data_IF_111042195540
#
_entry.id   IF_111042195540
#
_cell.length_a   1.000
_cell.length_b   1.000
_cell.length_c   1.000
_cell.angle_alpha   90.00
_cell.angle_beta   90.00
_cell.angle_gamma   90.00
#
_symmetry.space_group_name_H-M   'P 1'
#
loop_
_entity.id
_entity.type
_entity.pdbx_description
1 polymer ?
#
# COMPACT_ATOMS: atom_id res chain seq x y z
N UNK A 1 2.48 15.98 -5.49
CA UNK A 1 1.93 15.01 -4.51
C UNK A 1 1.23 13.75 -5.01
N UNK A 2 1.27 12.49 -4.24
CA UNK A 2 0.46 11.63 -5.03
C UNK A 2 -0.12 11.53 -3.78
N UNK A 3 -1.60 11.31 -4.07
CA UNK A 3 -2.82 11.18 -3.01
C UNK A 3 -2.66 10.07 -3.17
N UNK A 4 -2.63 9.13 -4.09
CA UNK A 4 -2.91 7.36 -3.33
C UNK A 4 -1.50 7.54 -2.13
N UNK A 5 -0.82 7.56 -2.18
CA UNK A 5 0.17 7.31 -1.00
C UNK A 5 -0.06 7.91 0.35
N UNK A 6 -1.05 8.86 -0.02
CA UNK A 6 -1.29 9.84 1.36
C UNK A 6 -2.67 8.93 2.10
N UNK A 7 -3.71 8.90 1.36
CA UNK A 7 -4.70 7.98 1.16
C UNK A 7 -4.37 6.60 2.24
N UNK A 8 -3.39 5.83 1.61
CA UNK A 8 -3.33 4.93 1.98
C UNK A 8 -2.36 4.97 3.42
N UNK A 9 -1.61 5.80 3.66
CA UNK A 9 -0.98 5.77 5.23
C UNK A 9 -1.98 6.46 6.27
N UNK A 10 -2.89 7.27 5.86
CA UNK A 10 -4.51 7.39 6.41
C UNK A 10 -5.15 6.31 6.79
N UNK A 11 -5.16 5.23 6.09
CA UNK A 11 -5.84 4.26 6.26
C UNK A 11 -5.08 3.38 7.46
N UNK A 12 -3.15 3.23 6.48
CA UNK A 12 -2.79 2.59 7.71
C UNK A 12 -3.06 2.64 8.69
N UNK A 13 -2.58 3.96 8.90
CA UNK A 13 -3.14 4.82 10.74
C UNK A 13 -4.10 4.66 11.29
N UNK A 14 -5.25 4.44 10.37
CA UNK A 14 -5.95 4.56 11.24
C UNK A 14 -6.71 2.59 11.29
N UNK A 15 -6.55 2.07 10.50
CA UNK A 15 -6.45 0.46 11.00
C UNK A 15 -6.07 0.60 11.97
N UNK A 16 -5.17 0.79 13.11
CA UNK A 16 -4.25 0.54 14.35
C UNK A 16 -5.12 1.18 15.15
N UNK A 17 -5.61 2.27 15.20
CA UNK A 17 -6.54 2.98 15.98
C UNK A 17 -7.84 2.67 15.85
N UNK A 18 -8.25 1.77 15.28
CA UNK A 18 -9.41 1.19 15.13
C UNK A 18 -9.76 -0.03 16.00
N UNK A 19 -8.19 -0.84 16.05
CA UNK A 19 -7.74 -2.07 16.79
C UNK A 19 -8.08 -1.31 18.35
N UNK A 20 -7.53 0.24 18.56
CA UNK A 20 -7.12 0.82 19.84
C UNK A 20 -8.67 1.27 20.47
N UNK A 21 -9.73 1.51 19.77
CA UNK A 21 -11.11 2.01 19.60
C UNK A 21 -11.21 3.36 19.65
N UNK A 22 -9.98 3.94 18.76
CA UNK A 22 -10.11 5.35 18.84
C UNK A 22 -10.41 5.69 17.81
N UNK A 23 -10.90 4.96 16.95
CA UNK A 23 -11.90 5.37 15.66
C UNK A 23 -12.77 4.64 15.00
N UNK A 24 -14.06 4.81 14.42
CA UNK A 24 -14.69 4.20 13.96
C UNK A 24 -14.55 3.38 12.70
N UNK A 25 -15.21 1.86 12.71
CA UNK A 25 -15.14 1.51 11.55
C UNK A 25 -15.27 2.11 10.70
N UNK A 26 -16.11 3.06 9.84
CA UNK A 26 -16.62 3.92 9.08
C UNK A 26 -15.27 5.11 8.51
N UNK A 27 -14.38 5.54 8.86
CA UNK A 27 -13.55 5.87 9.01
C UNK A 27 -12.25 5.00 7.41
N UNK A 28 -12.09 3.68 8.40
CA UNK A 28 -11.68 2.65 7.30
C UNK A 28 -11.93 2.79 5.91
N UNK A 29 -13.32 2.15 5.82
CA UNK A 29 -13.96 1.92 4.71
C UNK A 29 -14.24 3.21 3.89
N UNK A 30 -14.27 4.55 4.35
CA UNK A 30 -14.02 5.76 3.63
C UNK A 30 -12.81 5.61 3.41
N UNK A 31 -11.65 5.79 3.62
CA UNK A 31 -10.00 5.44 3.80
C UNK A 31 -9.24 4.60 2.88
N UNK A 32 -9.89 4.06 2.99
CA UNK A 32 -10.25 2.24 1.88
C UNK A 32 -10.99 2.82 0.22
N UNK A 33 -11.65 3.14 0.35
CA UNK A 33 -12.91 3.32 -1.08
C UNK A 33 -11.81 5.01 -1.70
N UNK A 34 -11.00 6.07 -0.50
CA UNK A 34 -10.36 7.11 -0.93
C UNK A 34 -8.81 6.81 -1.45
N UNK A 35 -8.34 5.36 -1.27
CA UNK A 35 -6.99 5.09 -1.78
C UNK A 35 -7.10 4.56 -2.98
N UNK A 36 -8.48 3.32 -3.32
CA UNK A 36 -8.48 2.63 -4.59
C UNK A 36 -8.67 3.33 -5.44
N UNK A 37 -9.91 4.53 -5.26
CA UNK A 37 -10.23 5.62 -6.31
C UNK A 37 -8.86 6.50 -6.45
N UNK A 38 -7.61 7.00 -5.68
CA UNK A 38 -6.65 7.51 -5.94
C UNK A 38 -5.49 6.50 -6.77
N UNK A 39 -5.50 5.42 -6.33
CA UNK A 39 -4.96 4.38 -6.83
C UNK A 39 -5.66 4.34 -8.45
N UNK A 40 -6.51 4.00 -8.87
CA UNK A 40 -7.04 4.19 -10.07
C UNK A 40 -6.70 5.18 -10.85
N UNK A 41 -6.56 6.00 -10.19
CA UNK A 41 -6.63 7.63 -11.15
C UNK A 41 -4.89 7.55 -11.50
N UNK A 42 -4.10 7.40 -10.32
CA UNK A 42 -3.06 6.94 -10.95
C UNK A 42 -2.25 5.83 -12.07
N UNK A 43 -2.97 4.65 -12.08
CA UNK A 43 -2.68 3.98 -12.97
C UNK A 43 -3.19 4.25 -14.38
N UNK A 44 -4.04 5.23 -14.19
CA UNK A 44 -4.71 5.64 -15.78
C UNK A 44 -4.35 7.17 -16.06
N UNK A 45 -3.13 7.40 -15.35
CA UNK A 45 -2.37 8.57 -15.67
C UNK A 45 -0.73 7.97 -15.61
N UNK A 46 0.01 9.33 -16.23
CA UNK A 46 1.19 9.41 -16.41
C UNK A 46 2.05 8.60 -15.38
N UNK A 47 1.48 8.60 -13.72
CA UNK A 47 1.73 8.08 -12.51
C UNK A 47 1.85 6.79 -12.45
N UNK A 48 1.28 6.11 -13.58
CA UNK A 48 1.11 4.49 -13.34
C UNK A 48 2.10 3.73 -12.66
N UNK A 49 3.14 4.16 -12.80
CA UNK A 49 4.69 3.46 -11.62
C UNK A 49 5.35 4.47 -10.89
N UNK A 50 4.84 5.85 -10.62
CA UNK A 50 5.09 6.37 -9.89
C UNK A 50 5.98 6.02 -8.95
N UNK A 51 6.93 6.38 -7.64
CA UNK A 51 7.28 5.80 -6.48
C UNK A 51 6.25 6.27 -5.25
N UNK A 52 5.40 6.93 -5.63
CA UNK A 52 4.38 6.92 -4.90
C UNK A 52 3.40 6.23 -4.93
N UNK A 53 3.05 5.79 -5.88
CA UNK A 53 2.22 4.68 -6.56
C UNK A 53 2.29 3.39 -5.65
N UNK A 54 3.77 3.25 -5.99
CA UNK A 54 4.49 1.77 -5.32
C UNK A 54 4.40 1.74 -4.29
N UNK A 55 4.61 2.65 -3.54
CA UNK A 55 4.10 3.12 -1.20
C UNK A 55 3.23 2.54 -1.42
N UNK A 56 2.34 3.29 -2.25
CA UNK A 56 0.82 3.22 -1.17
C UNK A 56 0.04 1.89 -1.54
N UNK A 57 0.14 1.33 -3.35
CA UNK A 57 0.08 0.09 -3.12
C UNK A 57 0.73 -1.14 -2.51
N UNK A 58 1.93 -0.99 -1.83
CA UNK A 58 2.42 -1.50 -0.80
C UNK A 58 1.56 -1.34 0.67
N UNK A 59 1.30 -0.07 1.08
CA UNK A 59 1.25 0.21 2.35
C UNK A 59 -0.25 -0.44 2.37
N UNK A 60 -1.21 -0.33 0.82
CA UNK A 60 -2.18 -0.96 1.11
C UNK A 60 -2.39 -2.76 1.10
N UNK A 61 -1.13 -3.50 0.62
CA UNK A 61 -1.37 -4.73 0.54
C UNK A 61 -0.70 -5.25 2.33
N UNK A 62 0.11 -3.97 3.17
CA UNK A 62 0.57 -4.30 4.35
C UNK A 62 -0.64 -4.08 5.01
N UNK A 63 -2.11 -2.89 4.57
CA UNK A 63 -2.87 -2.59 5.80
C UNK A 63 -3.93 -4.41 5.82
N UNK A 64 -4.16 -4.54 4.88
CA UNK A 64 -4.75 -5.78 4.53
C UNK A 64 -4.31 -6.89 4.48
N UNK A 65 -3.27 -7.09 5.07
CA UNK A 65 -2.12 -8.23 5.57
C UNK A 65 -2.59 -8.09 7.03
N UNK A 66 -2.33 -7.18 7.56
CA UNK A 66 -3.07 -6.81 9.08
C UNK A 66 -3.94 -7.09 9.71
N UNK A 67 -4.74 -5.92 8.94
CA UNK A 67 -6.29 -5.66 9.50
C UNK A 67 -7.57 -6.27 8.55
N UNK A 68 -7.12 -6.55 7.27
CA UNK A 68 -7.78 -7.50 6.38
C UNK A 68 -8.43 -8.63 7.10
N UNK A 69 -9.71 -9.04 6.23
CA UNK A 69 -10.56 -10.37 6.82
C UNK A 69 -10.21 -11.21 5.53
N UNK A 70 -9.55 -10.41 4.59
CA UNK A 70 -9.22 -11.51 2.90
C UNK A 70 -8.07 -11.76 2.61
N UNK A 71 -6.94 -12.95 3.19
CA UNK A 71 -5.63 -12.75 3.09
C UNK A 71 -5.58 -13.14 1.37
N UNK A 72 -6.44 -13.56 1.07
CA UNK A 72 -6.73 -14.26 -0.67
C UNK A 72 -6.04 -12.64 -1.67
N UNK A 73 -6.76 -11.76 -1.08
CA UNK A 73 -6.13 -9.81 -2.10
C UNK A 73 -5.37 -9.72 -1.67
N UNK A 74 -4.34 -9.63 -0.53
CA UNK A 74 -2.68 -9.62 -0.20
C UNK A 74 -2.30 -10.84 -1.06
N UNK A 75 -1.97 -11.54 -1.08
CA UNK A 75 -1.51 -12.58 -2.07
C UNK A 75 -1.50 -12.90 -3.51
N UNK A 76 -2.59 -12.57 -3.92
CA UNK A 76 -3.02 -12.20 -5.59
C UNK A 76 -2.78 -11.70 -6.29
N UNK A 77 -3.15 -10.16 -5.47
CA UNK A 77 -3.85 -8.70 -6.38
C UNK A 77 -2.62 -7.77 -5.75
N UNK A 78 -2.70 -7.10 -4.46
CA UNK A 78 -2.07 -5.87 -4.06
C UNK A 78 -0.32 -6.26 -4.16
N UNK A 79 0.19 -7.48 -3.06
CA UNK A 79 1.66 -7.58 -3.31
C UNK A 79 2.16 -8.00 -4.72
N UNK A 80 1.67 -8.79 -5.32
CA UNK A 80 1.92 -9.08 -6.59
C UNK A 80 2.06 -7.85 -7.84
N UNK A 81 1.16 -7.02 -7.40
CA UNK A 81 0.84 -5.56 -8.14
C UNK A 81 1.97 -4.78 -8.14
N UNK A 82 2.52 -4.46 -6.61
CA UNK A 82 3.28 -3.75 -6.38
C UNK A 82 4.73 -4.50 -6.61
N UNK A 83 4.94 -5.33 -6.78
CA UNK A 83 6.02 -6.46 -7.69
C UNK A 83 6.35 -6.13 -8.65
N UNK A 84 5.39 -6.11 -9.13
CA UNK A 84 5.53 -5.66 -10.62
C UNK A 84 5.76 -4.41 -11.11
N UNK A 85 4.84 -3.44 -10.36
CA UNK A 85 5.11 -2.26 -10.45
C UNK A 85 7.00 -1.86 -10.21
N UNK A 86 7.32 -2.21 -9.37
CA UNK A 86 8.69 -2.49 -8.71
C UNK A 86 9.66 -2.64 -10.58
N UNK A 87 8.95 -4.09 -10.97
CA UNK A 87 10.22 -4.80 -11.60
C UNK A 87 10.08 -3.68 -13.00
N UNK A 88 9.00 -2.93 -13.52
CA UNK A 88 8.69 -2.42 -14.26
C UNK A 88 9.45 -0.72 -14.44
N UNK A 89 10.22 -0.20 -13.02
CA UNK A 89 10.89 0.37 -13.03
C UNK A 89 12.53 -0.08 -12.76
N UNK A 90 12.76 -0.98 -13.12
CA UNK A 90 14.01 -2.00 -13.11
C UNK A 90 14.46 -2.29 -11.64
N UNK A 91 13.44 -2.82 -11.27
CA UNK A 91 14.07 -3.18 -9.40
C UNK A 91 13.88 -2.37 -8.18
N UNK A 92 13.86 -2.56 -7.12
CA UNK A 92 13.70 -1.86 -5.98
C UNK A 92 15.38 -0.90 -5.73
N UNK A 93 16.46 -1.31 -6.34
CA UNK A 93 17.68 0.07 -6.45
C UNK A 93 17.10 1.06 -7.22
N UNK A 94 16.28 0.46 -8.47
CA UNK A 94 15.90 1.81 -9.36
C UNK A 94 15.43 2.91 -9.05
N UNK A 95 14.65 2.83 -7.89
CA UNK A 95 13.44 3.24 -7.27
C UNK A 95 14.29 4.57 -6.69
N UNK A 96 15.43 5.11 -6.76
CA UNK A 96 15.86 6.30 -6.03
C UNK A 96 15.27 6.55 -4.78
N UNK A 97 14.92 5.66 -4.26
CA UNK A 97 14.31 5.81 -2.62
C UNK A 97 15.36 5.91 -1.36
N UNK A 98 14.86 6.74 -0.23
CA UNK A 98 15.56 6.89 0.80
C UNK A 98 16.32 4.83 1.41
N UNK A 99 17.15 4.46 1.84
CA UNK A 99 17.61 3.71 1.70
C UNK A 99 16.75 2.67 3.21
N UNK A 100 16.19 3.80 3.84
CA UNK A 100 15.26 3.18 5.19
C UNK A 100 14.03 2.59 4.45
N UNK A 101 13.29 3.43 3.82
CA UNK A 101 12.15 3.29 3.04
C UNK A 101 12.44 1.87 1.97
N UNK A 102 13.61 1.20 1.41
CA UNK A 102 14.11 0.27 0.95
C UNK A 102 13.74 -1.00 2.29
N UNK A 103 14.61 -0.66 3.24
CA UNK A 103 14.13 -1.36 4.09
C UNK A 103 13.15 -1.96 4.97
N UNK A 104 12.10 -0.92 4.86
CA UNK A 104 10.14 -1.01 5.72
C UNK A 104 10.14 -2.05 4.49
N UNK A 105 10.19 -1.65 2.73
CA UNK A 105 9.48 -2.18 1.98
C UNK A 105 10.03 -4.15 1.93
N UNK A 106 11.16 -4.43 2.04
CA UNK A 106 11.50 -5.51 2.48
C UNK A 106 11.20 -6.42 3.94
N UNK A 107 10.77 -5.40 4.72
CA UNK A 107 9.93 -6.19 5.95
C UNK A 107 9.24 -5.78 5.77
N UNK A 108 8.32 -5.46 5.37
CA UNK A 108 6.56 -5.42 5.13
C UNK A 108 6.59 -6.77 4.13
N UNK A 109 7.24 -6.82 2.85
CA UNK A 109 6.85 -7.96 1.88
C UNK A 109 7.47 -9.49 2.67
N UNK A 110 8.42 -9.35 4.10
CA UNK A 110 8.58 -10.37 4.50
C UNK A 110 7.77 -11.01 5.74
N UNK A 111 7.42 -9.45 6.66
CA UNK A 111 5.81 -9.96 7.17
C UNK A 111 4.43 -10.60 6.23
N UNK A 112 4.79 -9.93 5.17
CA UNK A 112 2.97 -10.47 4.36
C UNK A 112 3.56 -12.10 3.84
N UNK A 113 4.69 -12.42 3.98
CA UNK A 113 5.05 -13.95 3.54
C UNK A 113 4.99 -14.68 4.32
N UNK A 114 4.91 -14.39 5.88
CA UNK A 114 5.09 -14.89 6.83
C UNK A 114 3.30 -15.67 7.39
N UNK A 115 2.37 -14.96 6.89
CA UNK A 115 0.72 -15.53 6.56
C UNK A 115 0.10 -16.00 5.45
#
# INVERSE_FOLDING_TARGET
>A
QEPALYYARLLFTAGHLLETGVVRPRLCDVLKQKTTAAVHDSLTSDRHASNGLILAVGSLAFYESMYGSEPQIVHHLHRPAQRRMIQFRGGLDSLNLPEIVKAAMRWEDAVMTLQ
#
